data_IF_642101830056
#
_entry.id   IF_642101830056
#
_cell.length_a   1.000
_cell.length_b   1.000
_cell.length_c   1.000
_cell.angle_alpha   90.00
_cell.angle_beta   90.00
_cell.angle_gamma   90.00
#
_symmetry.space_group_name_H-M   'P 1'
#
loop_
_entity.id
_entity.type
_entity.pdbx_description
1 polymer ?
#
# COMPACT_ATOMS: atom_id res chain seq x y z
N UNK A 1 14.02 4.23 14.91
CA UNK A 1 14.14 2.95 15.56
C UNK A 1 13.88 2.38 14.63
N UNK A 2 13.65 1.77 13.52
CA UNK A 2 13.25 0.59 12.85
C UNK A 2 14.89 0.40 12.64
N UNK A 3 15.56 1.56 11.95
CA UNK A 3 17.11 1.14 11.23
C UNK A 3 17.92 0.72 12.44
N UNK A 4 17.28 0.56 13.64
CA UNK A 4 18.59 0.54 14.94
C UNK A 4 18.08 -0.84 15.61
N UNK A 5 17.04 -1.29 15.59
CA UNK A 5 16.40 -2.26 15.52
C UNK A 5 16.46 -3.87 15.07
N UNK A 6 17.10 -3.22 13.66
CA UNK A 6 17.03 -4.79 12.47
C UNK A 6 18.23 -5.47 12.80
N UNK A 7 19.45 -5.28 14.31
CA UNK A 7 20.40 -6.02 14.44
C UNK A 7 20.15 -6.76 15.23
N UNK A 8 19.01 -6.79 16.46
CA UNK A 8 18.31 -7.58 17.21
C UNK A 8 17.49 -8.34 16.66
N UNK A 9 17.00 -7.67 14.94
CA UNK A 9 15.93 -9.36 14.69
C UNK A 9 14.16 -9.00 14.60
N UNK A 10 14.07 -7.56 14.83
CA UNK A 10 13.04 -7.13 14.60
C UNK A 10 12.48 -6.49 13.67
N UNK A 11 10.92 -7.39 13.66
CA UNK A 11 10.37 -6.87 12.50
C UNK A 11 9.37 -5.19 12.80
N UNK A 12 9.27 -4.56 11.70
CA UNK A 12 8.58 -3.52 11.85
C UNK A 12 7.18 -3.74 10.51
N UNK A 13 6.06 -3.14 11.27
CA UNK A 13 4.97 -2.85 10.24
C UNK A 13 4.79 -1.66 10.77
N UNK A 14 4.01 -0.99 9.51
CA UNK A 14 3.31 0.74 9.45
C UNK A 14 2.42 0.37 8.75
N UNK A 15 1.26 1.36 9.41
CA UNK A 15 -0.05 1.27 8.80
C UNK A 15 -0.21 2.51 8.70
N UNK A 16 -0.78 3.16 7.52
CA UNK A 16 -1.13 4.51 6.87
C UNK A 16 -2.25 4.34 6.43
N UNK A 17 -3.18 5.55 6.29
CA UNK A 17 -4.06 5.91 5.32
C UNK A 17 -3.46 6.66 4.08
N UNK A 18 -2.90 7.60 4.67
CA UNK A 18 -1.56 8.60 3.72
C UNK A 18 -0.51 8.12 3.61
N UNK A 19 -0.07 7.68 2.04
CA UNK A 19 1.00 7.30 1.65
C UNK A 19 2.06 8.21 1.80
N UNK A 20 2.00 9.05 1.28
CA UNK A 20 2.70 10.29 1.19
C UNK A 20 3.43 11.13 3.01
N UNK A 21 2.61 11.21 3.46
CA UNK A 21 2.93 10.97 5.16
C UNK A 21 3.78 9.92 5.63
N UNK A 22 4.26 8.86 4.64
CA UNK A 22 5.47 8.17 5.28
C UNK A 22 6.75 8.50 5.06
N UNK A 23 7.52 8.66 5.96
CA UNK A 23 8.94 9.50 5.63
C UNK A 23 9.71 7.89 5.05
N UNK A 24 10.40 8.77 3.59
CA UNK A 24 10.65 7.56 2.60
C UNK A 24 12.18 7.00 2.90
N UNK A 25 12.82 7.22 4.09
CA UNK A 25 13.59 6.55 4.89
C UNK A 25 13.17 5.46 5.27
N UNK A 26 11.61 5.09 5.75
CA UNK A 26 10.85 3.99 6.45
C UNK A 26 10.70 3.05 5.42
N UNK A 27 9.89 4.10 4.39
CA UNK A 27 9.76 3.10 2.82
C UNK A 27 11.02 2.23 2.18
N UNK A 28 12.43 3.06 2.05
CA UNK A 28 13.26 2.16 1.64
C UNK A 28 14.05 1.07 2.26
N UNK A 29 13.36 0.99 3.75
CA UNK A 29 13.52 -0.38 4.58
C UNK A 29 12.69 -1.05 4.48
N UNK A 30 11.32 -1.14 4.14
CA UNK A 30 10.41 -1.80 3.65
C UNK A 30 10.40 -2.81 2.35
N UNK A 31 10.45 -4.39 2.75
CA UNK A 31 10.20 -5.23 1.60
C UNK A 31 9.14 -5.29 1.08
N UNK A 32 8.42 -5.15 1.28
CA UNK A 32 6.67 -5.70 1.55
C UNK A 32 6.02 -4.64 1.66
N UNK A 33 4.97 -4.36 0.65
CA UNK A 33 4.37 -3.45 0.82
C UNK A 33 2.41 -4.06 0.25
N UNK A 34 1.77 -3.71 1.40
CA UNK A 34 0.26 -3.91 0.97
C UNK A 34 -0.76 -2.61 0.78
N UNK A 35 -0.90 -2.78 -0.20
CA UNK A 35 -2.07 -1.32 -0.23
C UNK A 35 -3.48 -2.13 -0.72
N UNK A 36 -4.32 -1.30 0.04
CA UNK A 36 -5.49 -1.60 0.28
C UNK A 36 -6.65 -0.55 -0.68
N UNK A 37 -7.28 -0.12 0.32
CA UNK A 37 -8.63 0.77 -1.18
C UNK A 37 -7.83 2.15 -1.28
N UNK A 38 -8.65 3.05 -1.96
CA UNK A 38 -9.05 4.52 -1.79
C UNK A 38 -7.35 5.20 -2.37
N UNK A 39 -6.79 4.75 -2.93
CA UNK A 39 -5.71 5.26 -3.03
C UNK A 39 -5.49 5.21 -4.94
N UNK A 40 -6.38 5.43 -5.85
CA UNK A 40 -6.68 4.75 -6.93
C UNK A 40 -6.57 6.24 -7.79
N UNK A 41 -6.82 7.23 -6.96
CA UNK A 41 -7.02 8.66 -7.65
C UNK A 41 -6.04 9.49 -6.76
N UNK A 42 -5.85 11.01 -7.33
CA UNK A 42 -5.40 12.07 -7.22
C UNK A 42 -4.02 11.73 -6.73
N UNK A 43 -3.65 12.59 -5.74
CA UNK A 43 -2.26 12.63 -4.88
C UNK A 43 -1.65 11.21 -4.18
N UNK A 44 -2.75 10.52 -4.39
CA UNK A 44 -2.20 9.10 -3.39
C UNK A 44 -1.88 7.88 -4.13
N UNK A 45 -2.61 8.49 -5.62
CA UNK A 45 -2.09 7.31 -6.89
C UNK A 45 -1.04 7.64 -7.56
N UNK A 46 -0.04 8.93 -7.71
CA UNK A 46 0.74 9.31 -7.93
C UNK A 46 2.10 8.38 -6.94
N UNK A 47 1.75 8.81 -5.41
CA UNK A 47 2.36 8.25 -4.60
C UNK A 47 2.81 6.55 -4.91
N UNK A 48 1.61 5.78 -4.90
CA UNK A 48 1.48 4.58 -4.82
C UNK A 48 2.21 4.48 -6.58
N UNK A 49 2.11 4.96 -7.72
CA UNK A 49 2.73 4.78 -8.99
C UNK A 49 4.29 4.65 -8.27
N UNK A 50 4.88 5.90 -7.67
CA UNK A 50 6.16 6.34 -7.49
C UNK A 50 7.00 4.56 -6.59
N UNK A 51 6.13 4.00 -5.55
CA UNK A 51 6.96 3.10 -4.75
C UNK A 51 6.48 2.03 -5.48
N UNK A 52 5.29 1.25 -6.37
CA UNK A 52 5.64 0.44 -7.01
C UNK A 52 6.41 0.58 -8.67
N UNK A 53 7.04 1.21 -8.68
CA UNK A 53 8.40 1.20 -10.01
C UNK A 53 7.76 1.87 -10.86
N UNK A 54 6.27 2.14 -11.27
CA UNK A 54 5.42 2.58 -12.44
C UNK A 54 5.00 1.11 -13.33
N UNK A 55 4.84 0.20 -12.98
CA UNK A 55 4.15 -0.76 -13.78
C UNK A 55 3.09 -0.87 -14.32
N UNK A 56 2.76 -0.31 -15.25
CA UNK A 56 1.22 -0.08 -15.97
C UNK A 56 0.28 -1.33 -15.20
N UNK A 57 0.84 -2.26 -14.92
CA UNK A 57 0.05 -3.97 -15.23
C UNK A 57 -0.23 -3.53 -14.06
N UNK A 58 0.32 -3.79 -12.85
CA UNK A 58 -0.26 -3.27 -11.19
C UNK A 58 -1.05 -2.24 -11.00
N UNK A 59 -0.45 -0.89 -11.61
CA UNK A 59 -1.08 -0.06 -11.28
C UNK A 59 -2.81 -0.52 -12.00
N UNK A 60 -2.78 -0.89 -13.81
CA UNK A 60 -4.71 -1.19 -13.84
C UNK A 60 -5.46 -2.24 -12.65
N UNK A 61 -4.25 -2.98 -12.18
CA UNK A 61 -5.12 -3.84 -11.27
C UNK A 61 -5.33 -3.58 -10.15
N UNK A 62 -4.74 -2.34 -9.25
CA UNK A 62 -5.42 -1.61 -8.70
C UNK A 62 -5.90 -0.76 -8.81
N UNK A 63 -6.01 -0.23 -10.03
CA UNK A 63 -7.43 0.43 -9.96
C UNK A 63 -8.45 -0.19 -10.77
N UNK A 64 -8.72 -1.11 -10.70
CA UNK A 64 -9.46 -2.46 -10.67
C UNK A 64 -10.71 -2.75 -9.34
N UNK A 65 -10.10 -2.23 -8.31
CA UNK A 65 -10.23 -3.05 -7.08
C UNK A 65 -11.43 -1.68 -6.86
N UNK A 66 -12.67 -2.55 -6.53
CA UNK A 66 -13.94 -1.83 -5.82
C UNK A 66 -13.85 -1.32 -4.64
N UNK A 67 -14.66 -0.28 -3.80
CA UNK A 67 -14.68 0.36 -2.82
C UNK A 67 -15.71 -0.84 -1.89
N UNK A 68 -15.37 -1.71 -0.97
CA UNK A 68 -16.22 -2.24 -0.27
C UNK A 68 -17.03 -1.91 0.39
N UNK A 69 -17.01 -0.63 0.46
CA UNK A 69 -18.87 0.41 0.82
C UNK A 69 -19.57 0.48 -0.13
N UNK A 70 -19.05 -0.07 -1.25
CA UNK A 70 -19.93 0.40 -2.28
C UNK A 70 -21.08 -0.75 -2.69
N UNK A 71 -20.42 -2.35 -1.80
CA UNK A 71 -21.55 -3.53 -1.79
C UNK A 71 -22.67 -3.22 -1.38
N UNK A 72 -23.57 -3.94 -1.92
CA UNK A 72 -25.02 -3.59 -1.68
C UNK A 72 -25.36 -5.05 -0.34
N UNK A 73 -25.12 -5.42 0.57
CA UNK A 73 -24.85 -6.51 1.11
C UNK A 73 -23.62 -6.70 1.81
N UNK A 74 -23.43 -6.12 3.27
CA UNK A 74 -21.85 -6.44 4.19
C UNK A 74 -21.50 -7.84 3.90
N UNK A 75 -22.27 -8.72 3.67
CA UNK A 75 -21.85 -10.31 3.94
C UNK A 75 -20.66 -10.43 2.42
N UNK A 76 -21.73 -9.82 1.58
CA UNK A 76 -20.83 -9.40 0.32
C UNK A 76 -19.77 -8.54 -0.36
N UNK A 77 -18.71 -7.70 0.94
CA UNK A 77 -17.64 -7.02 0.99
C UNK A 77 -16.85 -7.76 0.89
N UNK A 78 -16.24 -7.36 0.10
CA UNK A 78 -14.59 -8.09 -0.86
C UNK A 78 -13.34 -6.96 -0.37
N UNK A 79 -12.29 -7.58 0.50
CA UNK A 79 -11.47 -6.89 1.11
C UNK A 79 -10.39 -7.29 -0.39
N UNK A 80 -10.08 -7.08 -1.02
CA UNK A 80 -8.75 -7.03 -2.01
C UNK A 80 -7.73 -6.27 -1.56
N UNK A 81 -6.34 -6.63 -1.92
CA UNK A 81 -5.05 -5.73 -1.07
C UNK A 81 -4.14 -6.24 -2.62
N UNK A 82 -3.17 -5.46 -3.12
CA UNK A 82 -2.44 -5.51 -4.02
C UNK A 82 -1.00 -5.62 -2.84
N UNK A 83 -0.21 -6.83 -3.32
CA UNK A 83 1.17 -6.98 -2.19
C UNK A 83 1.92 -7.06 -3.84
N UNK A 84 2.76 -5.86 -2.72
CA UNK A 84 4.26 -5.54 -4.08
C UNK A 84 5.70 -5.99 -3.34
N UNK A 85 6.31 -6.38 -3.71
CA UNK A 85 8.03 -6.72 -3.16
C UNK A 85 8.66 -6.12 -4.00
N UNK A 86 9.67 -4.97 -3.71
CA UNK A 86 10.29 -4.17 -4.45
C UNK A 86 11.32 -4.78 -4.95
#
# INVERSE_FOLDING_TARGET
ASKETRKYGLGWMFISQTLSSLHREIIGQLRIFFFGFGLALGSEFSSLKELVGGDPNALKLYQSFRDPHSAFDIESRQYAFMTVVP
#
